data_IF_262967776854
#
_entry.id   IF_262967776854
#
_cell.length_a   1.000
_cell.length_b   1.000
_cell.length_c   1.000
_cell.angle_alpha   90.00
_cell.angle_beta   90.00
_cell.angle_gamma   90.00
#
_symmetry.space_group_name_H-M   'P 1'
#
loop_
_entity.id
_entity.type
_entity.pdbx_description
1 polymer ?
#
# COMPACT_ATOMS: atom_id res chain seq x y z
N UNK A 1 -27.16 -10.10 3.38
CA UNK A 1 -26.27 -8.75 3.35
C UNK A 1 -25.02 -9.14 2.17
N UNK A 2 -24.72 -8.45 1.16
CA UNK A 2 -23.30 -8.45 0.36
C UNK A 2 -22.53 -8.82 0.68
N UNK A 3 -21.56 -9.52 0.09
CA UNK A 3 -20.28 -9.98 0.24
C UNK A 3 -19.38 -8.81 1.10
N UNK A 4 -19.50 -7.41 -0.14
CA UNK A 4 -18.78 -6.86 0.22
C UNK A 4 -18.96 -5.76 1.43
N UNK A 5 -20.32 -6.16 2.24
CA UNK A 5 -20.50 -5.51 3.31
C UNK A 5 -20.15 -5.97 4.73
N UNK A 6 -19.99 -7.55 4.50
CA UNK A 6 -19.69 -8.43 5.28
C UNK A 6 -17.87 -8.43 5.74
N UNK A 7 -17.37 -8.23 4.55
CA UNK A 7 -15.77 -7.94 4.23
C UNK A 7 -15.77 -6.89 5.26
N UNK A 8 -16.37 -5.81 4.85
CA UNK A 8 -16.47 -4.33 5.20
C UNK A 8 -16.39 -4.47 7.00
N UNK A 9 -17.58 -4.99 7.47
CA UNK A 9 -17.89 -5.13 9.11
C UNK A 9 -16.73 -6.06 9.23
N UNK A 10 -16.41 -6.62 9.14
CA UNK A 10 -15.17 -7.92 9.23
C UNK A 10 -14.02 -6.79 9.76
N UNK A 11 -13.63 -6.11 8.33
CA UNK A 11 -12.61 -5.16 8.80
C UNK A 11 -13.03 -4.08 9.95
N UNK A 12 -14.04 -3.49 10.04
CA UNK A 12 -14.04 -2.67 10.81
C UNK A 12 -14.26 -2.99 12.28
N UNK A 13 -15.06 -4.41 12.75
CA UNK A 13 -14.17 -5.40 13.70
C UNK A 13 -12.95 -5.43 14.54
N UNK A 14 -12.37 -5.99 13.46
CA UNK A 14 -10.99 -5.42 13.94
C UNK A 14 -10.10 -5.05 14.33
N UNK A 15 -10.62 -3.59 13.01
CA UNK A 15 -9.72 -2.75 14.08
C UNK A 15 -10.32 -1.88 15.02
N UNK A 16 -11.32 -2.16 15.48
CA UNK A 16 -12.23 -1.71 16.68
C UNK A 16 -11.84 -2.48 17.72
N UNK A 17 -11.02 -3.35 17.61
CA UNK A 17 -10.52 -4.83 18.20
C UNK A 17 -9.40 -4.08 18.75
N UNK A 18 -8.82 -3.68 17.98
CA UNK A 18 -7.11 -3.44 17.62
C UNK A 18 -6.62 -2.04 18.38
N UNK A 19 -7.78 -1.17 18.46
CA UNK A 19 -7.86 0.11 19.17
C UNK A 19 -8.68 -0.21 20.39
N UNK A 20 -8.85 -1.06 20.84
CA UNK A 20 -9.24 -1.67 22.22
C UNK A 20 -8.17 -2.30 23.01
N UNK A 21 -7.67 -2.28 22.51
CA UNK A 21 -6.57 -3.75 22.84
C UNK A 21 -5.45 -2.86 22.94
N UNK A 22 -4.68 -2.11 22.16
CA UNK A 22 -3.68 -1.64 21.97
C UNK A 22 -3.32 0.04 21.85
N UNK A 23 -4.74 0.57 21.93
CA UNK A 23 -4.85 2.20 22.02
C UNK A 23 -4.44 2.75 20.90
N UNK A 24 -3.98 1.70 19.70
CA UNK A 24 -3.68 2.31 18.22
C UNK A 24 -4.76 3.05 17.56
N UNK A 25 -4.32 4.43 16.97
CA UNK A 25 -5.98 4.92 16.41
C UNK A 25 -6.23 4.12 15.68
N UNK A 26 -7.36 4.26 14.75
CA UNK A 26 -8.25 3.00 13.53
C UNK A 26 -7.57 3.44 12.42
N UNK A 27 -7.32 5.11 11.91
CA UNK A 27 -6.43 5.11 10.91
C UNK A 27 -4.75 4.29 11.30
N UNK A 28 -3.89 4.08 12.01
CA UNK A 28 -3.02 3.16 12.17
C UNK A 28 -3.36 1.53 11.94
N UNK A 29 -4.13 1.59 12.54
CA UNK A 29 -4.93 -0.03 12.64
C UNK A 29 -4.84 -0.37 11.04
N UNK A 30 -5.60 0.65 10.40
CA UNK A 30 -6.14 0.48 8.68
C UNK A 30 -4.86 0.59 8.38
N UNK A 31 -3.74 1.40 8.24
CA UNK A 31 -2.62 1.12 7.93
C UNK A 31 -2.09 0.12 7.78
N UNK A 32 -1.14 -0.53 9.01
CA UNK A 32 -0.96 -1.59 9.15
C UNK A 32 -1.37 -3.08 8.63
N UNK A 33 -2.66 -3.27 9.02
CA UNK A 33 -3.61 -4.51 8.44
C UNK A 33 -3.56 -4.07 6.67
N UNK A 34 -4.05 -3.44 6.49
CA UNK A 34 -4.43 -3.27 4.92
C UNK A 34 -2.79 -3.07 4.01
N UNK A 35 -1.93 -2.38 4.75
CA UNK A 35 -0.41 -2.49 4.10
C UNK A 35 0.06 -3.17 4.23
N UNK A 36 0.08 -4.13 5.14
CA UNK A 36 0.79 -5.59 5.36
C UNK A 36 -0.11 -6.95 4.42
N UNK A 37 -0.82 -6.81 3.63
CA UNK A 37 -1.70 -7.33 2.19
C UNK A 37 -1.00 -7.10 1.28
N UNK A 38 -0.87 -5.80 1.31
CA UNK A 38 0.56 -5.47 0.22
C UNK A 38 1.72 -6.03 0.19
N UNK A 39 2.42 -6.05 1.36
CA UNK A 39 3.46 -6.61 1.46
C UNK A 39 3.38 -8.49 1.31
N UNK A 40 2.96 -9.10 1.90
CA UNK A 40 2.42 -10.15 1.70
C UNK A 40 2.22 -10.49 -0.31
N UNK A 41 1.80 -9.70 -0.61
CA UNK A 41 1.16 -10.05 -2.19
C UNK A 41 2.52 -9.38 -2.79
N UNK A 42 3.71 -9.22 -2.34
CA UNK A 42 4.72 -8.44 -2.64
C UNK A 42 4.46 -6.74 -3.71
N UNK A 43 3.41 -6.24 -3.23
CA UNK A 43 3.53 -5.12 -3.92
C UNK A 43 4.21 -4.27 -4.01
N UNK A 44 4.82 -4.13 -2.65
CA UNK A 44 5.68 -3.38 -1.69
C UNK A 44 6.50 -4.46 -0.83
N UNK A 45 7.50 -3.53 -0.78
CA UNK A 45 8.94 -4.55 -0.12
C UNK A 45 8.87 -4.69 1.64
N UNK A 46 8.31 -3.07 1.98
CA UNK A 46 7.99 -3.25 3.48
C UNK A 46 6.52 -1.97 3.63
N UNK A 47 6.11 -1.39 4.65
CA UNK A 47 5.43 -0.33 5.02
C UNK A 47 5.62 0.01 5.89
N UNK A 48 6.46 1.49 5.41
CA UNK A 48 6.96 2.02 7.05
C UNK A 48 5.75 3.36 7.12
N UNK A 49 5.30 3.29 8.12
CA UNK A 49 4.36 4.54 8.47
C UNK A 49 4.66 5.54 9.16
N UNK A 50 4.56 6.39 7.90
CA UNK A 50 4.50 7.88 8.05
C UNK A 50 3.06 8.85 8.40
N UNK A 51 2.74 8.99 9.33
CA UNK A 51 1.24 10.13 9.48
C UNK A 51 2.11 11.49 8.96
N UNK A 52 1.88 12.41 7.79
CA UNK A 52 2.29 13.67 7.99
C UNK A 52 1.27 14.06 6.90
N UNK A 53 0.77 15.67 6.98
CA UNK A 53 -0.22 16.26 6.18
C UNK A 53 0.26 17.39 6.75
N UNK A 54 0.15 18.46 5.88
CA UNK A 54 0.71 20.00 6.10
C UNK A 54 0.50 20.74 4.56
N UNK A 55 1.11 22.02 4.29
CA UNK A 55 1.28 23.00 3.37
C UNK A 55 2.35 23.13 2.68
N UNK A 56 2.38 23.19 1.69
CA UNK A 56 3.97 23.41 1.23
C UNK A 56 3.39 24.40 -0.32
N UNK A 57 4.38 25.36 -0.28
CA UNK A 57 3.97 26.91 -1.26
C UNK A 57 2.41 26.52 -2.07
N UNK A 58 1.25 26.86 -0.66
CA UNK A 58 -0.41 26.93 -0.85
C UNK A 58 -0.64 25.67 -1.60
N UNK A 59 0.22 24.25 -1.49
CA UNK A 59 -0.61 23.21 -1.90
C UNK A 59 -0.39 22.24 -0.46
N UNK A 60 -1.84 21.55 -0.79
CA UNK A 60 -1.55 20.08 0.76
C UNK A 60 -0.48 19.01 -0.16
N UNK A 61 0.16 18.93 1.37
CA UNK A 61 1.10 17.96 0.95
C UNK A 61 0.83 16.39 2.32
N UNK A 62 0.69 15.24 1.90
CA UNK A 62 0.24 14.28 2.57
C UNK A 62 1.33 13.21 2.22
N UNK A 63 1.31 12.38 3.14
CA UNK A 63 1.58 10.57 2.99
C UNK A 63 1.14 9.92 4.07
N UNK A 64 0.90 8.87 3.90
CA UNK A 64 0.78 7.91 4.85
C UNK A 64 1.92 6.54 5.67
N UNK A 65 2.39 6.41 3.97
CA UNK A 65 3.58 6.01 4.48
C UNK A 65 4.76 5.39 3.14
N UNK A 66 5.70 4.67 2.82
CA UNK A 66 6.44 4.45 2.34
C UNK A 66 7.13 2.93 2.07
N UNK A 67 7.04 2.21 0.95
CA UNK A 67 7.34 0.85 0.42
C UNK A 67 8.62 0.40 0.54
N UNK A 68 9.82 1.18 1.63
CA UNK A 68 10.84 0.87 1.75
C UNK A 68 11.49 2.02 0.68
N UNK A 69 13.36 1.65 0.83
CA UNK A 69 13.80 2.47 -0.22
C UNK A 69 14.20 2.11 -1.24
N UNK A 70 14.20 2.77 -2.44
CA UNK A 70 14.06 2.75 -3.52
C UNK A 70 15.51 1.90 -4.58
N UNK A 71 16.33 2.00 -3.45
CA UNK A 71 17.78 1.67 -3.97
C UNK A 71 17.76 -0.11 -3.63
N UNK A 72 16.88 -0.57 -2.66
CA UNK A 72 16.81 -1.85 -2.37
C UNK A 72 15.28 -2.38 -2.84
N UNK A 73 14.69 -1.99 -4.23
CA UNK A 73 13.37 -1.80 -4.76
C UNK A 73 13.55 -1.84 -6.34
N UNK A 74 14.72 -2.11 -6.70
CA UNK A 74 15.04 -1.68 -8.13
C UNK A 74 14.80 -0.25 -8.68
N UNK A 75 14.98 0.73 -7.92
CA UNK A 75 14.73 1.80 -8.47
C UNK A 75 13.32 2.53 -8.16
N UNK A 76 12.25 1.45 -7.48
CA UNK A 76 10.66 1.97 -7.29
C UNK A 76 10.82 2.74 -5.80
N UNK A 77 10.56 3.88 -6.05
CA UNK A 77 9.58 4.43 -4.96
C UNK A 77 8.36 4.04 -4.97
N UNK A 78 7.77 3.66 -3.79
CA UNK A 78 6.32 3.44 -3.27
C UNK A 78 6.07 4.09 -2.07
N UNK A 79 5.14 5.09 -2.52
CA UNK A 79 4.63 5.73 -1.79
C UNK A 79 2.97 6.13 -1.50
N UNK A 80 2.27 5.71 -0.23
CA UNK A 80 1.60 5.57 0.43
C UNK A 80 0.57 6.75 0.98
N UNK A 81 -0.78 6.76 0.67
CA UNK A 81 -1.80 7.42 1.02
C UNK A 81 -2.98 6.29 1.65
N UNK A 82 -3.49 6.21 2.78
CA UNK A 82 -4.37 5.80 3.04
C UNK A 82 -5.83 6.99 3.45
N UNK A 83 -6.97 6.43 2.83
CA UNK A 83 -8.41 7.17 2.92
C UNK A 83 -9.42 6.21 3.81
N UNK A 84 -9.66 6.78 5.01
CA UNK A 84 -9.99 5.24 6.00
C UNK A 84 -11.56 5.80 6.24
N UNK A 85 -12.72 5.36 6.33
CA UNK A 85 -14.06 6.10 6.49
C UNK A 85 -14.93 4.98 7.47
N UNK A 86 -15.23 5.16 8.74
CA UNK A 86 -15.52 4.57 9.79
C UNK A 86 -17.34 4.23 9.56
N UNK A 87 -17.78 4.58 8.24
CA UNK A 87 -19.12 4.78 7.97
C UNK A 87 -19.19 3.36 8.24
N UNK A 88 -20.68 3.04 8.98
CA UNK A 88 -20.87 1.00 8.76
C UNK A 88 -21.61 0.94 7.51
N UNK A 89 -21.84 1.62 6.52
CA UNK A 89 -21.88 0.92 5.30
C UNK A 89 -20.73 1.74 4.35
N UNK A 90 -20.13 1.01 3.20
CA UNK A 90 -18.93 1.15 2.41
C UNK A 90 -19.07 2.24 1.37
N UNK A 91 -18.74 3.12 1.84
CA UNK A 91 -18.82 4.77 0.97
C UNK A 91 -18.13 4.41 -0.38
N UNK A 92 -18.50 5.58 -1.57
CA UNK A 92 -18.27 5.27 -2.63
C UNK A 92 -17.08 6.31 -2.97
N UNK A 93 -16.15 6.44 -3.42
CA UNK A 93 -15.61 7.26 -3.89
C UNK A 93 -15.36 7.44 -5.71
N UNK A 94 -15.02 8.72 -6.07
CA UNK A 94 -14.73 8.99 -7.49
C UNK A 94 -13.39 9.31 -8.13
N UNK A 95 -12.89 9.09 -9.14
CA UNK A 95 -11.66 9.52 -9.90
C UNK A 95 -10.92 11.06 -9.51
N UNK A 96 -12.06 12.20 -9.38
CA UNK A 96 -11.42 13.25 -8.72
C UNK A 96 -10.86 13.11 -7.29
N UNK A 97 -11.65 12.63 -6.29
CA UNK A 97 -11.11 12.16 -5.19
C UNK A 97 -10.32 11.12 -4.90
N UNK A 98 -9.48 9.94 -6.21
CA UNK A 98 -8.32 9.90 -5.74
C UNK A 98 -7.38 10.27 -6.47
N UNK A 99 -7.67 10.80 -7.45
CA UNK A 99 -6.76 12.34 -8.04
C UNK A 99 -5.79 12.97 -6.97
N UNK A 100 -6.79 13.91 -5.98
CA UNK A 100 -7.24 15.03 -5.23
C UNK A 100 -5.73 13.83 -4.18
N UNK A 101 -5.89 12.83 -3.45
CA UNK A 101 -5.22 11.86 -3.04
C UNK A 101 -3.86 11.78 -3.53
N UNK A 102 -4.06 11.46 -4.40
CA UNK A 102 -2.96 11.61 -5.75
C UNK A 102 -1.65 12.77 -5.34
N UNK A 103 -2.69 13.45 -5.93
CA UNK A 103 -2.05 14.77 -6.00
C UNK A 103 -0.96 15.32 -4.65
N UNK A 104 -1.79 15.19 -3.07
CA UNK A 104 -1.14 14.88 -2.42
C UNK A 104 0.61 14.46 -1.80
N UNK A 105 0.39 12.88 -2.42
CA UNK A 105 1.62 12.24 -2.51
C UNK A 105 2.60 12.90 -3.54
N UNK A 106 2.38 13.47 -5.03
CA UNK A 106 2.92 13.94 -5.73
C UNK A 106 3.86 15.30 -4.85
N UNK A 107 2.39 16.15 -4.28
CA UNK A 107 3.35 17.06 -3.41
C UNK A 107 4.72 17.00 -2.66
N UNK A 108 4.30 15.59 -1.77
CA UNK A 108 5.00 15.49 -1.16
C UNK A 108 6.18 15.25 -1.88
N UNK A 109 6.11 13.95 -2.44
CA UNK A 109 7.66 13.79 -2.98
C UNK A 109 8.19 15.12 -3.68
N UNK A 110 7.40 15.74 -4.56
CA UNK A 110 8.11 17.34 -4.95
C UNK A 110 8.64 17.73 -4.26
N UNK A 111 8.11 18.16 -2.86
CA UNK A 111 8.68 19.14 -2.16
C UNK A 111 9.61 18.64 -1.05
N UNK A 112 10.36 17.23 -0.96
CA UNK A 112 10.91 16.55 -0.16
C UNK A 112 12.50 16.59 -1.19
N UNK A 113 12.35 16.82 -2.25
CA UNK A 113 13.62 17.36 -3.05
C UNK A 113 14.49 18.63 -2.67
N UNK A 114 13.50 19.35 -1.91
CA UNK A 114 13.41 21.07 -1.71
C UNK A 114 14.37 21.13 -0.19
N UNK A 115 15.75 21.50 -0.20
CA UNK A 115 15.81 21.70 1.14
C UNK A 115 15.60 22.97 1.79
N UNK A 116 14.58 23.74 1.41
CA UNK A 116 13.48 24.50 2.23
C UNK A 116 12.54 23.76 2.80
N UNK A 117 11.84 22.86 2.24
CA UNK A 117 10.88 22.17 2.69
C UNK A 117 11.19 21.65 3.95
N UNK A 118 12.44 20.57 3.68
CA UNK A 118 13.27 19.76 4.28
C UNK A 118 13.46 20.79 5.53
N UNK A 119 14.05 21.76 6.06
CA UNK A 119 14.44 22.28 6.83
C UNK A 119 12.79 22.80 7.56
N UNK A 120 11.99 22.77 7.02
CA UNK A 120 10.61 22.83 7.95
C UNK A 120 10.37 21.80 8.80
N UNK A 121 10.55 20.62 8.72
CA UNK A 121 10.09 19.93 8.80
C UNK A 121 11.29 19.40 10.65
N UNK A 122 10.29 18.86 11.24
CA UNK A 122 11.02 18.61 12.81
C UNK A 122 12.23 17.44 13.05
N UNK A 123 12.72 17.41 13.07
CA UNK A 123 14.13 16.70 13.30
C UNK A 123 13.81 15.39 13.97
N UNK A 124 13.65 14.12 13.28
CA UNK A 124 13.59 12.89 14.05
C UNK A 124 12.37 12.80 13.51
N UNK A 125 11.55 13.59 13.12
CA UNK A 125 10.39 12.95 12.95
C UNK A 125 10.24 12.11 11.64
N UNK A 126 8.84 11.05 11.52
CA UNK A 126 8.87 10.05 10.18
C UNK A 126 8.85 10.42 9.24
N UNK A 127 8.60 11.65 8.62
CA UNK A 127 8.17 12.99 7.76
C UNK A 127 9.69 13.52 7.28
N UNK A 128 10.83 14.17 7.98
CA UNK A 128 11.71 14.23 8.16
C UNK A 128 12.71 13.32 7.28
N UNK A 129 12.25 11.60 8.14
CA UNK A 129 12.82 10.83 7.66
C UNK A 129 12.96 10.49 6.20
N UNK A 130 11.30 10.34 6.06
CA UNK A 130 10.93 10.17 4.51
C UNK A 130 11.30 11.10 3.52
N UNK A 131 10.96 12.64 3.83
CA UNK A 131 12.02 13.49 2.79
C UNK A 131 13.12 13.42 2.73
N UNK A 132 13.92 13.32 3.53
CA UNK A 132 15.63 12.74 3.52
C UNK A 132 15.91 11.72 2.86
N UNK A 133 15.34 10.01 3.19
CA UNK A 133 15.28 9.41 2.03
C UNK A 133 14.86 8.93 0.58
N UNK A 134 14.02 10.00 0.35
CA UNK A 134 13.50 10.36 -1.31
C UNK A 134 14.48 11.03 -1.69
N UNK A 135 14.68 12.24 -1.06
CA UNK A 135 16.22 13.18 -2.11
C UNK A 135 17.38 12.61 -1.76
N UNK A 136 17.98 11.76 -1.33
CA UNK A 136 18.95 10.57 -1.26
C UNK A 136 18.81 9.93 -2.27
N UNK A 137 17.60 8.95 -2.04
CA UNK A 137 17.76 8.10 -3.29
C UNK A 137 17.60 8.40 -4.68
N UNK A 138 17.24 10.18 -5.03
CA UNK A 138 16.61 10.53 -5.99
C UNK A 138 17.48 10.37 -7.31
N UNK A 139 18.52 10.22 -7.21
CA UNK A 139 19.13 9.44 -8.44
C UNK A 139 19.17 8.14 -9.29
N UNK A 140 18.60 7.55 -8.15
CA UNK A 140 18.61 5.61 -8.05
C UNK A 140 16.98 5.81 -8.70
N UNK A 141 16.08 6.63 -8.39
CA UNK A 141 15.14 6.29 -8.90
C UNK A 141 14.46 6.19 -10.46
N UNK A 142 13.87 4.87 -10.67
CA UNK A 142 13.67 4.98 -12.34
C UNK A 142 12.23 4.99 -12.59
N UNK A 143 11.34 4.95 -11.54
CA UNK A 143 9.78 4.56 -11.54
C UNK A 143 9.16 5.41 -9.82
N UNK A 144 7.97 6.14 -10.07
CA UNK A 144 7.28 6.39 -8.72
C UNK A 144 5.89 5.67 -8.71
N UNK A 145 5.54 4.81 -7.43
CA UNK A 145 4.20 4.10 -7.73
C UNK A 145 3.69 4.64 -6.97
N UNK A 146 2.95 5.59 -7.32
CA UNK A 146 1.89 6.14 -5.81
C UNK A 146 0.52 5.25 -5.62
N UNK A 147 0.08 4.98 -4.58
CA UNK A 147 -0.46 3.60 -4.02
C UNK A 147 -1.78 4.86 -2.75
N UNK A 148 -3.03 4.27 -3.04
CA UNK A 148 -4.07 4.70 -2.90
C UNK A 148 -4.69 3.41 -2.08
N UNK A 149 -4.98 3.16 -0.60
CA UNK A 149 -5.02 2.40 0.09
C UNK A 149 -6.35 2.96 0.48
N UNK A 150 -7.86 2.10 0.60
CA UNK A 150 -9.25 2.43 0.98
C UNK A 150 -9.93 1.85 1.57
N UNK A 151 -10.81 1.88 2.42
CA UNK A 151 -11.82 0.60 2.24
C UNK A 151 -13.24 1.08 2.16
N UNK A 152 -13.05 2.46 1.09
CA UNK A 152 -14.23 2.98 0.03
C UNK A 152 -14.10 2.02 -1.12
N UNK A 153 -15.47 2.24 -2.23
CA UNK A 153 -15.60 1.55 -2.88
C UNK A 153 -15.21 2.82 -4.39
N UNK A 154 -14.34 2.07 -4.76
CA UNK A 154 -13.90 2.98 -6.09
C UNK A 154 -14.55 2.74 -7.47
N UNK A 155 -14.93 3.79 -8.06
CA UNK A 155 -16.49 3.31 -8.66
C UNK A 155 -15.85 3.28 -10.47
N UNK A 156 -14.49 3.85 -10.69
CA UNK A 156 -14.22 4.27 -11.36
C UNK A 156 -13.20 3.00 -12.09
N UNK A 157 -13.11 2.67 -13.37
CA UNK A 157 -12.72 1.51 -14.17
C UNK A 157 -11.55 1.37 -14.17
N UNK A 158 -10.72 1.54 -13.96
CA UNK A 158 -9.22 1.95 -14.49
C UNK A 158 -8.09 1.30 -13.52
N UNK A 159 -7.60 0.37 -13.61
CA UNK A 159 -6.39 -0.64 -12.77
C UNK A 159 -5.27 0.49 -13.48
N UNK A 160 -4.31 0.32 -12.56
CA UNK A 160 -2.91 1.34 -12.98
C UNK A 160 -3.00 2.23 -14.22
N UNK A 161 -3.46 3.30 -13.91
CA UNK A 161 -2.94 4.55 -15.15
C UNK A 161 -1.59 4.87 -15.06
N UNK A 162 -1.16 5.21 -15.90
CA UNK A 162 -0.16 5.76 -16.23
C UNK A 162 -0.23 7.62 -15.84
N UNK A 163 -0.08 7.72 -15.19
CA UNK A 163 0.15 9.24 -14.12
C UNK A 163 0.54 10.08 -14.89
N UNK A 164 1.04 10.51 -16.03
CA UNK A 164 2.39 10.76 -16.20
C UNK A 164 3.64 10.83 -15.80
N UNK A 165 4.53 12.11 -15.23
CA UNK A 165 5.89 11.90 -14.78
C UNK A 165 6.02 13.17 -13.72
N UNK A 166 6.59 12.59 -12.61
CA UNK A 166 7.31 13.75 -11.96
C UNK A 166 8.69 14.29 -12.05
N UNK A 167 8.99 15.53 -12.69
CA UNK A 167 10.03 15.74 -13.42
C UNK A 167 10.34 14.89 -14.94
N UNK A 168 11.26 13.56 -14.79
CA UNK A 168 12.03 12.96 -15.88
C UNK A 168 10.83 11.42 -15.69
N UNK A 169 10.68 11.07 -14.04
CA UNK A 169 10.91 9.74 -13.58
C UNK A 169 9.36 9.39 -14.26
N UNK A 170 8.47 8.45 -14.24
CA UNK A 170 7.45 7.55 -14.96
C UNK A 170 6.57 7.41 -13.40
N UNK A 171 5.32 8.03 -13.31
CA UNK A 171 4.24 7.39 -12.68
C UNK A 171 3.60 6.38 -12.47
N UNK A 172 3.09 6.07 -11.66
CA UNK A 172 2.29 4.96 -11.98
C UNK A 172 0.92 5.31 -10.68
N UNK A 173 -0.22 5.40 -10.70
CA UNK A 173 -1.18 5.15 -9.81
C UNK A 173 -1.57 3.65 -9.59
N UNK A 174 -1.58 3.01 -8.38
CA UNK A 174 -2.05 1.86 -7.47
C UNK A 174 -3.22 2.17 -6.93
N UNK A 175 -4.28 1.61 -6.93
CA UNK A 175 -5.72 1.84 -6.37
C UNK A 175 -5.81 0.46 -5.86
N UNK A 176 -5.78 0.25 -4.16
CA UNK A 176 -6.48 -0.86 -3.43
C UNK A 176 -7.60 -0.45 -2.97
N UNK A 177 -8.76 -0.51 -3.18
CA UNK A 177 -10.06 -0.24 -2.94
C UNK A 177 -10.74 -1.21 -1.72
N UNK A 178 -12.13 -1.03 -1.64
CA UNK A 178 -12.74 -2.02 -0.56
C UNK A 178 -12.89 -3.64 -1.33
N UNK A 179 -13.59 -3.15 -2.72
CA UNK A 179 -13.28 -4.51 -3.87
C UNK A 179 -12.41 -5.22 -4.20
N UNK A 180 -11.11 -4.29 -4.29
CA UNK A 180 -10.08 -5.29 -4.66
C UNK A 180 -9.61 -6.27 -3.58
N UNK A 181 -9.23 -5.77 -2.42
CA UNK A 181 -9.33 -6.07 -0.65
C UNK A 181 -10.05 -7.41 -1.00
N UNK A 182 -11.24 -6.98 -0.84
CA UNK A 182 -11.96 -8.12 -0.75
C UNK A 182 -12.12 -9.65 -1.84
N UNK A 183 -11.60 -8.88 -3.05
CA UNK A 183 -11.08 -9.88 -4.45
C UNK A 183 -10.25 -10.88 -3.78
N UNK A 184 -9.35 -10.16 -3.25
CA UNK A 184 -8.14 -10.77 -2.98
C UNK A 184 -7.94 -11.52 -1.99
N UNK A 185 -8.81 -11.61 -1.11
CA UNK A 185 -9.22 -12.33 0.53
C UNK A 185 -10.00 -13.86 -0.29
N UNK A 186 -10.64 -13.12 -1.27
CA UNK A 186 -11.56 -14.24 -1.38
C UNK A 186 -10.99 -15.77 -2.06
N UNK A 187 -9.87 -14.87 -3.28
CA UNK A 187 -9.03 -15.51 -3.66
C UNK A 187 -7.79 -16.18 -2.89
N UNK A 188 -7.57 -15.40 -2.14
CA UNK A 188 -6.45 -16.25 -1.25
C UNK A 188 -6.72 -17.57 -0.69
N UNK A 189 -7.98 -17.13 -0.05
CA UNK A 189 -9.04 -18.17 0.81
C UNK A 189 -9.29 -19.51 -0.45
N UNK A 190 -9.49 -18.94 -1.30
CA UNK A 190 -9.99 -20.26 -2.27
C UNK A 190 -8.28 -20.67 -2.73
N UNK A 191 -7.43 -20.32 -2.70
CA UNK A 191 -5.66 -20.68 -3.12
C UNK A 191 -5.27 -21.99 -1.74
N UNK A 192 -5.74 -21.19 -0.44
CA UNK A 192 -5.20 -21.88 0.90
C UNK A 192 -6.06 -22.90 1.10
N UNK A 193 -7.33 -22.90 0.43
CA UNK A 193 -8.38 -24.62 0.19
C UNK A 193 -8.04 -25.38 -0.81
N UNK A 194 -6.87 -24.69 -1.05
CA UNK A 194 -6.71 -25.71 -2.85
C UNK A 194 -4.81 -26.09 -2.33
N UNK A 195 -5.01 -26.20 -0.59
CA UNK A 195 -3.91 -27.26 0.32
C UNK A 195 -4.68 -28.80 0.08
N UNK A 196 -4.11 -29.16 -1.19
CA UNK A 196 -4.12 -30.76 -1.38
C UNK A 196 -4.84 -31.61 -0.23
N UNK A 197 -5.17 -32.43 0.25
CA UNK A 197 -5.52 -33.29 0.61
C UNK A 197 -4.68 -34.30 -0.66
N UNK A 198 -3.12 -34.49 -0.53
CA UNK A 198 -2.47 -35.28 -1.20
C UNK A 198 -3.28 -36.90 -0.65
N UNK A 199 -3.13 -36.97 0.28
CA UNK A 199 -3.72 -38.65 0.96
C UNK A 199 -5.20 -38.62 -0.15
N UNK A 200 -5.70 -38.60 -0.03
CA UNK A 200 -7.51 -38.85 -0.99
C UNK A 200 -7.53 -38.48 -2.30
N UNK A 201 -6.41 -38.06 -3.15
CA UNK A 201 -6.95 -37.41 -4.70
C UNK A 201 -5.87 -38.70 -5.34
N UNK A 202 -4.63 -39.14 -4.95
CA UNK A 202 -3.29 -40.13 -6.07
C UNK A 202 -3.10 -40.92 -5.17
N UNK A 203 -3.81 -42.32 -4.94
CA UNK A 203 -3.74 -43.34 -4.34
C UNK A 203 -2.47 -44.12 -4.74
N UNK A 204 -1.15 -43.07 -4.43
CA UNK A 204 0.40 -43.93 -5.51
C UNK A 204 1.11 -42.63 -4.23
N UNK A 205 1.86 -43.42 -3.63
CA UNK A 205 2.95 -42.63 -3.76
C UNK A 205 4.34 -42.12 -4.67
N UNK A 206 4.17 -40.97 -5.07
CA UNK A 206 5.36 -39.83 -5.78
C UNK A 206 6.56 -40.61 -5.09
N UNK A 207 7.71 -41.35 -5.80
CA UNK A 207 8.98 -41.79 -5.23
C UNK A 207 9.56 -40.32 -5.80
N UNK A 208 10.13 -39.62 -4.15
CA UNK A 208 11.08 -38.65 -4.66
C UNK A 208 12.02 -39.10 -5.68
N UNK A 209 12.34 -37.92 -6.18
CA UNK A 209 13.25 -37.89 -7.20
C UNK A 209 14.92 -37.98 -6.30
N UNK A 210 15.58 -38.96 -6.18
CA UNK A 210 17.27 -38.40 -5.44
C UNK A 210 17.99 -37.77 -6.55
N UNK A 211 18.02 -36.62 -6.18
CA UNK A 211 19.62 -35.72 -6.41
C UNK A 211 20.83 -36.55 -6.68
N UNK A 212 20.86 -36.64 -7.89
CA UNK A 212 22.25 -37.17 -8.15
C UNK A 212 23.03 -35.96 -8.22
N UNK A 213 23.71 -35.85 -7.95
CA UNK A 213 25.41 -35.25 -7.83
C UNK A 213 26.19 -36.28 -8.73
N UNK A 214 26.92 -35.64 -9.68
CA UNK A 214 28.07 -36.18 -10.67
C UNK A 214 29.21 -35.30 -10.84
N UNK A 215 29.94 -35.00 -9.81
CA UNK A 215 31.12 -34.52 -10.14
C UNK A 215 31.93 -35.31 -11.48
N UNK A 216 32.58 -34.88 -12.31
CA UNK A 216 34.19 -35.42 -12.73
C UNK A 216 34.80 -34.65 -13.65
#
# INVERSE_FOLDING_TARGET
>A
MDQLNNFHDAVLKELIQENADSGVSLDEAFFERMTGLLEYEGEIATSDRIGFSGQNSGKTVRIDGMGGDPRESDGVLSVIICDFYEDRDPVKINAQAAKKAFSHLINFVAASRRTAFRDELIDGSSEAGAAKAISSAWSSIVKIKLILVTNAIYSARTDAVLAGNITDIPVTYNIWDLNRFQRYETSGQTREKLEVNFKDDFGASIPALAASSTGV
#
